data_IF_644562994018
#
_entry.id   IF_644562994018
#
_cell.length_a   1.000
_cell.length_b   1.000
_cell.length_c   1.000
_cell.angle_alpha   90.00
_cell.angle_beta   90.00
_cell.angle_gamma   90.00
#
_symmetry.space_group_name_H-M   'P 1'
#
loop_
_entity.id
_entity.type
_entity.pdbx_description
1 polymer ?
#
# COMPACT_ATOMS: atom_id res chain seq x y z
N UNK A 1 -14.69 15.44 16.47
CA UNK A 1 -13.75 16.21 16.15
C UNK A 1 -12.78 15.93 15.27
N UNK A 2 -12.57 16.42 14.07
CA UNK A 2 -11.60 16.08 13.47
C UNK A 2 -10.28 16.69 13.67
N UNK A 3 -9.44 16.24 13.86
CA UNK A 3 -7.80 16.64 13.89
C UNK A 3 -7.59 16.39 13.04
N UNK A 4 -6.71 17.95 12.72
CA UNK A 4 -5.37 18.01 11.63
C UNK A 4 -4.43 18.05 12.09
N UNK A 5 -3.14 17.65 11.31
CA UNK A 5 -1.94 17.80 11.70
C UNK A 5 -1.23 18.74 10.15
N UNK A 6 -1.05 19.81 9.95
CA UNK A 6 -0.64 19.89 8.70
C UNK A 6 0.85 20.86 8.82
N UNK A 7 1.66 20.65 8.33
CA UNK A 7 3.28 21.04 8.05
C UNK A 7 3.94 20.66 8.96
N UNK A 8 4.14 19.48 9.06
CA UNK A 8 5.04 19.30 10.04
C UNK A 8 5.87 18.30 9.49
N UNK A 9 7.46 17.90 10.51
CA UNK A 9 7.84 17.27 10.25
C UNK A 9 8.25 15.89 11.26
N UNK A 10 7.71 14.92 11.49
CA UNK A 10 7.76 13.87 12.19
C UNK A 10 9.04 13.12 12.37
N UNK A 11 9.71 13.26 13.20
CA UNK A 11 11.43 12.21 13.46
C UNK A 11 11.28 11.19 14.39
N UNK A 12 11.87 10.18 14.31
CA UNK A 12 12.42 9.29 15.07
C UNK A 12 11.32 9.07 15.96
N UNK A 13 9.64 8.84 15.95
CA UNK A 13 8.86 8.58 16.84
C UNK A 13 8.34 7.47 17.05
N UNK A 14 7.85 6.52 18.25
CA UNK A 14 7.14 5.54 17.77
C UNK A 14 5.56 6.17 18.84
N UNK A 15 4.45 5.62 17.64
CA UNK A 15 3.47 5.67 18.16
C UNK A 15 2.80 4.31 18.01
N UNK A 16 2.86 3.67 18.65
CA UNK A 16 2.18 1.82 18.27
C UNK A 16 0.81 1.32 19.46
N UNK A 17 0.46 0.32 18.59
CA UNK A 17 -0.95 0.34 19.07
C UNK A 17 -1.57 1.31 19.60
N UNK A 18 -1.96 2.60 18.38
CA UNK A 18 -2.81 3.64 19.00
C UNK A 18 -3.74 3.60 17.89
N UNK A 19 -4.37 4.77 17.91
CA UNK A 19 -6.00 5.22 17.50
C UNK A 19 -6.36 6.57 16.75
N UNK A 20 -5.66 6.57 15.69
CA UNK A 20 -6.03 8.26 14.87
C UNK A 20 -7.31 8.29 13.82
N UNK A 21 -7.88 7.78 14.08
CA UNK A 21 -9.48 7.56 13.50
C UNK A 21 -9.88 8.80 13.18
N UNK A 22 -10.23 9.14 12.00
CA UNK A 22 -10.93 10.33 11.07
C UNK A 22 -10.37 11.47 11.60
N UNK A 23 -8.54 11.58 11.20
CA UNK A 23 -7.89 12.17 11.41
C UNK A 23 -7.07 12.90 9.68
N UNK A 24 -6.52 14.02 9.87
CA UNK A 24 -6.13 14.58 8.71
C UNK A 24 -4.77 14.85 8.44
N UNK A 25 -3.95 14.47 7.84
CA UNK A 25 -2.20 14.71 7.83
C UNK A 25 -2.08 15.53 6.64
N UNK A 26 -1.80 16.83 6.63
CA UNK A 26 -1.72 17.58 5.17
C UNK A 26 -0.01 18.24 5.46
N UNK A 27 0.47 17.82 4.26
CA UNK A 27 1.99 18.24 4.18
C UNK A 27 2.90 17.67 5.01
N UNK A 28 2.84 16.46 5.41
CA UNK A 28 3.47 15.74 6.89
C UNK A 28 4.58 14.74 5.89
N UNK A 29 5.91 14.95 6.48
CA UNK A 29 7.41 14.31 6.22
C UNK A 29 7.14 12.92 7.72
N UNK A 30 7.12 11.88 7.75
CA UNK A 30 7.66 11.49 8.74
C UNK A 30 8.51 9.94 8.68
N UNK A 31 9.81 10.44 9.63
CA UNK A 31 11.34 9.82 9.34
C UNK A 31 11.62 9.37 9.85
N UNK A 32 11.79 7.80 10.14
CA UNK A 32 12.46 6.51 11.24
C UNK A 32 11.13 6.40 11.77
N UNK A 33 9.89 6.94 11.88
CA UNK A 33 8.68 6.65 12.82
C UNK A 33 8.36 4.95 12.96
N UNK A 34 7.39 4.67 14.44
CA UNK A 34 7.23 3.71 14.39
C UNK A 34 5.65 3.64 14.43
N UNK A 35 4.84 3.57 13.60
CA UNK A 35 3.28 3.19 14.05
C UNK A 35 2.76 1.68 13.68
N UNK A 36 3.60 0.97 14.44
CA UNK A 36 2.82 -0.93 14.17
C UNK A 36 1.83 -0.86 14.92
N UNK A 37 1.07 -1.56 14.41
CA UNK A 37 -0.59 -2.15 14.79
C UNK A 37 -1.23 -0.71 15.19
N UNK A 38 -1.23 0.70 14.09
CA UNK A 38 -1.64 1.85 14.73
C UNK A 38 -3.33 1.90 13.52
N UNK A 39 -3.73 2.20 14.29
CA UNK A 39 -5.43 2.66 13.57
C UNK A 39 -5.65 3.92 12.85
N UNK A 40 -5.66 3.67 11.51
CA UNK A 40 -5.45 5.12 10.69
C UNK A 40 -7.05 5.04 10.00
N UNK A 41 -7.84 4.34 10.38
CA UNK A 41 -9.70 4.74 9.81
C UNK A 41 -9.75 5.57 9.35
N UNK A 42 -10.28 5.63 8.36
CA UNK A 42 -11.36 6.87 8.07
C UNK A 42 -9.98 8.44 7.95
N UNK A 43 -9.53 8.19 7.59
CA UNK A 43 -8.12 9.31 7.64
C UNK A 43 -7.29 9.91 6.35
N UNK A 44 -7.23 11.02 6.23
CA UNK A 44 -6.92 11.36 4.91
C UNK A 44 -5.30 12.24 5.26
N UNK A 45 -4.67 11.40 4.31
CA UNK A 45 -3.13 11.87 3.68
C UNK A 45 -3.08 12.46 2.66
N UNK A 46 -2.40 13.69 2.69
CA UNK A 46 -2.56 14.50 1.85
C UNK A 46 -1.37 15.14 1.44
N UNK A 47 -0.56 14.62 0.43
CA UNK A 47 0.83 15.14 0.25
C UNK A 47 1.65 14.78 1.62
N UNK A 48 1.23 13.57 1.38
CA UNK A 48 2.40 13.24 3.22
C UNK A 48 3.76 12.19 2.44
N UNK A 49 4.65 12.08 3.40
CA UNK A 49 5.71 11.33 2.79
C UNK A 49 6.08 10.44 3.80
N UNK A 50 6.45 8.87 3.80
CA UNK A 50 6.49 8.00 4.70
C UNK A 50 8.31 7.58 4.15
N UNK A 51 9.03 7.94 5.32
CA UNK A 51 10.68 7.36 4.71
C UNK A 51 10.93 6.93 5.89
N UNK A 52 11.64 5.79 5.60
CA UNK A 52 12.33 4.44 6.71
C UNK A 52 11.25 4.46 7.84
N UNK A 53 9.78 4.12 7.78
CA UNK A 53 9.14 3.90 8.48
C UNK A 53 8.32 2.50 9.05
N UNK A 54 7.88 2.51 9.64
CA UNK A 54 8.02 0.78 10.33
C UNK A 54 5.91 1.54 10.14
N UNK A 55 5.37 0.55 9.90
CA UNK A 55 3.21 0.33 9.58
C UNK A 55 3.39 -0.77 9.78
N UNK A 56 3.72 -1.76 9.98
CA UNK A 56 3.29 -3.22 10.48
C UNK A 56 2.35 -3.33 10.91
N UNK A 57 1.03 -4.27 10.30
CA UNK A 57 -0.46 -4.29 10.85
C UNK A 57 -1.13 -3.02 11.14
N UNK A 58 -0.38 -2.05 10.39
CA UNK A 58 -1.30 -0.65 10.06
C UNK A 58 -2.65 -0.76 9.31
N UNK A 59 -3.67 -0.25 10.55
CA UNK A 59 -5.07 -0.36 9.79
C UNK A 59 -5.38 1.15 8.78
N UNK A 60 -5.34 1.03 7.40
CA UNK A 60 -5.90 2.03 7.03
C UNK A 60 -7.22 1.74 6.02
N UNK A 61 -8.06 1.29 6.81
CA UNK A 61 -9.43 0.82 6.01
C UNK A 61 -10.05 2.48 5.53
N UNK A 62 -10.67 2.92 4.38
CA UNK A 62 -11.65 4.00 4.27
C UNK A 62 -10.43 5.07 4.01
N UNK A 63 -9.47 5.04 3.81
CA UNK A 63 -9.03 6.33 3.84
C UNK A 63 -9.20 6.98 2.20
N UNK A 64 -8.43 8.42 2.20
CA UNK A 64 -7.89 8.79 0.95
C UNK A 64 -6.33 9.14 1.59
N UNK A 65 -5.73 8.45 0.45
CA UNK A 65 -4.34 9.01 0.45
C UNK A 65 -3.96 9.59 -1.23
N UNK A 66 -3.40 10.95 -1.07
CA UNK A 66 -3.61 11.95 -1.98
C UNK A 66 -1.99 12.33 -2.17
N UNK A 67 -1.24 12.56 -3.11
CA UNK A 67 0.20 12.36 -3.65
C UNK A 67 0.98 12.26 -2.28
N UNK A 68 0.25 10.66 -1.58
CA UNK A 68 1.89 10.51 -0.84
C UNK A 68 2.42 9.14 -0.98
N UNK A 69 3.99 9.44 -0.75
CA UNK A 69 4.69 8.46 -0.92
C UNK A 69 5.57 7.51 0.47
N UNK A 70 5.20 6.73 0.18
CA UNK A 70 6.16 5.17 1.37
C UNK A 70 7.07 5.21 0.45
N UNK A 71 8.59 5.47 1.30
CA UNK A 71 9.85 5.10 0.74
C UNK A 71 10.97 4.12 1.83
N UNK A 72 10.92 2.91 1.25
CA UNK A 72 11.97 2.14 2.19
C UNK A 72 10.52 1.92 3.70
N UNK A 73 9.22 1.68 3.40
CA UNK A 73 8.64 1.66 4.48
C UNK A 73 8.74 0.16 4.81
N UNK A 74 7.92 -0.69 5.75
CA UNK A 74 7.73 -1.50 6.18
C UNK A 74 6.49 -1.54 6.67
N UNK A 75 5.21 -2.13 5.84
CA UNK A 75 3.84 -2.56 5.58
C UNK A 75 3.32 -3.27 5.52
N UNK A 76 3.82 -4.74 5.99
CA UNK A 76 3.81 -6.01 5.94
C UNK A 76 2.62 -5.89 6.81
N UNK A 77 1.54 -6.88 6.40
CA UNK A 77 0.09 -7.10 6.89
C UNK A 77 -0.16 -6.33 7.36
N UNK A 78 -0.33 -4.95 6.47
CA UNK A 78 -0.92 -3.71 6.35
C UNK A 78 -2.83 -3.86 5.71
N UNK A 79 -3.65 -3.48 6.51
CA UNK A 79 -5.25 -3.44 5.90
C UNK A 79 -4.71 -2.00 5.48
N UNK A 80 -5.78 -2.04 3.59
CA UNK A 80 -5.34 -0.81 2.70
C UNK A 80 -6.76 -1.32 1.85
N UNK A 81 -8.18 -1.03 2.76
CA UNK A 81 -9.29 -1.04 2.24
C UNK A 81 -10.03 0.30 2.22
N UNK A 82 -11.50 -0.65 0.65
CA UNK A 82 -12.22 0.80 0.69
C UNK A 82 -11.66 1.90 0.94
N UNK A 83 -10.55 2.11 -0.17
CA UNK A 83 -9.87 3.43 0.25
C UNK A 83 -9.51 3.83 -1.03
N UNK A 84 -9.60 5.56 -1.43
CA UNK A 84 -9.17 6.24 -2.62
C UNK A 84 -7.37 6.60 -2.51
N UNK A 85 -7.12 5.60 -3.73
CA UNK A 85 -5.43 6.10 -4.02
C UNK A 85 -5.34 6.99 -5.10
N UNK A 86 -4.77 8.09 -4.99
CA UNK A 86 -4.54 8.85 -6.01
C UNK A 86 -3.49 9.50 -6.07
N UNK A 87 -2.11 9.38 -7.11
CA UNK A 87 -1.06 9.51 -7.15
C UNK A 87 0.08 8.73 -5.80
N UNK A 88 0.15 8.02 -5.76
CA UNK A 88 0.28 6.99 -4.65
C UNK A 88 1.76 6.31 -5.11
N UNK A 89 2.33 6.38 -4.56
CA UNK A 89 4.06 5.62 -4.61
C UNK A 89 4.57 4.73 -3.43
N UNK A 90 4.74 3.68 -4.11
CA UNK A 90 5.53 2.84 -3.09
C UNK A 90 6.95 2.22 -3.59
N UNK A 91 8.24 2.73 -3.01
CA UNK A 91 9.33 2.55 -3.57
C UNK A 91 10.02 1.92 -2.69
N UNK A 92 10.16 0.44 -2.95
CA UNK A 92 11.60 -0.03 -2.21
C UNK A 92 10.78 -0.49 -0.46
N UNK A 93 9.30 -0.31 -0.82
CA UNK A 93 8.03 -1.10 0.01
C UNK A 93 7.92 -2.25 0.55
N UNK A 94 7.62 -3.02 1.33
CA UNK A 94 7.59 -4.00 1.78
C UNK A 94 5.95 -4.18 2.29
N UNK A 95 5.23 -5.05 1.67
CA UNK A 95 3.94 -5.12 1.61
C UNK A 95 3.39 -6.57 1.42
N UNK A 96 4.39 -7.45 2.27
CA UNK A 96 3.80 -8.60 2.23
C UNK A 96 2.72 -9.12 3.05
N UNK A 97 2.00 -10.46 3.30
CA UNK A 97 0.28 -10.24 3.63
C UNK A 97 0.17 -9.31 3.40
N UNK A 98 -0.20 -7.89 3.17
CA UNK A 98 -0.94 -6.63 3.06
C UNK A 98 -2.00 -7.32 2.12
N UNK A 99 -3.20 -5.92 2.69
CA UNK A 99 -4.52 -6.61 2.30
C UNK A 99 -4.74 -5.29 1.39
N UNK A 100 -5.08 -4.95 -0.07
CA UNK A 100 -5.22 -3.87 -0.55
C UNK A 100 -6.85 -4.63 -1.39
N UNK A 101 -7.42 -4.46 -1.09
CA UNK A 101 -9.29 -5.17 -1.25
C UNK A 101 -9.82 -3.59 -1.77
N UNK A 102 -10.95 -3.53 -2.67
CA UNK A 102 -11.99 -2.87 -2.89
C UNK A 102 -11.62 -1.10 -2.24
N UNK A 103 -10.60 -0.92 -3.52
CA UNK A 103 -9.54 0.40 -3.64
C UNK A 103 -10.01 1.11 -4.69
N UNK A 104 -9.93 2.28 -5.33
CA UNK A 104 -9.97 3.15 -6.15
C UNK A 104 -8.57 3.37 -6.34
N UNK A 105 -8.15 3.32 -7.56
CA UNK A 105 -6.99 3.52 -7.61
C UNK A 105 -6.83 4.68 -9.15
N UNK A 106 -5.96 5.29 -9.00
CA UNK A 106 -5.90 6.23 -9.83
C UNK A 106 -3.60 6.59 -9.72
N UNK A 107 -3.10 6.64 -10.74
CA UNK A 107 -1.95 6.68 -10.77
C UNK A 107 -1.17 6.37 -9.48
N UNK A 108 -1.19 5.25 -9.38
CA UNK A 108 -0.43 4.59 -7.84
C UNK A 108 0.90 3.36 -8.96
N UNK A 109 1.90 3.94 -8.06
CA UNK A 109 3.50 3.39 -8.49
C UNK A 109 3.59 2.09 -7.69
N UNK A 110 4.27 0.92 -7.91
CA UNK A 110 5.22 0.39 -7.43
C UNK A 110 6.60 -0.24 -7.80
N UNK A 111 7.56 0.57 -7.16
CA UNK A 111 9.17 0.04 -7.30
C UNK A 111 9.84 -0.71 -6.32
N UNK A 112 10.69 -1.55 -6.70
CA UNK A 112 11.21 -2.34 -6.01
C UNK A 112 10.46 -3.33 -4.69
N UNK A 113 8.78 -2.98 -5.11
CA UNK A 113 8.07 -3.17 -3.90
C UNK A 113 8.35 -4.74 -3.74
N UNK A 114 7.96 -5.23 -2.40
CA UNK A 114 7.53 -6.89 -1.94
C UNK A 114 6.21 -7.25 -1.99
N UNK A 115 5.63 -7.24 -2.81
CA UNK A 115 4.16 -8.19 -2.49
C UNK A 115 3.92 -9.04 -2.50
N UNK A 116 4.74 -10.06 -1.67
CA UNK A 116 4.66 -11.46 -1.97
C UNK A 116 3.60 -11.84 -0.45
N UNK A 117 2.64 -12.91 -1.07
CA UNK A 117 1.28 -13.22 -0.90
C UNK A 117 0.29 -11.96 -0.07
N UNK A 118 0.40 -10.53 -1.34
CA UNK A 118 -0.53 -9.76 -1.23
C UNK A 118 -1.83 -10.26 -1.19
N UNK A 119 -3.08 -9.82 -0.77
CA UNK A 119 -4.18 -10.27 -1.66
C UNK A 119 -4.75 -8.19 -2.15
N UNK A 120 -5.15 -8.63 -3.16
CA UNK A 120 -5.77 -7.37 -4.45
C UNK A 120 -7.02 -8.00 -5.22
N UNK A 121 -7.97 -7.61 -4.14
CA UNK A 121 -9.00 -8.02 -5.23
C UNK A 121 -10.00 -6.84 -5.13
N UNK A 122 -10.67 -6.81 -6.03
CA UNK A 122 -11.52 -5.04 -6.56
C UNK A 122 -11.08 -4.10 -6.53
N UNK A 123 -9.79 -4.02 -6.80
CA UNK A 123 -8.88 -3.08 -7.26
C UNK A 123 -7.68 -3.78 -8.26
N UNK A 124 -8.30 -2.43 -9.25
CA UNK A 124 -7.61 -2.70 -10.53
C UNK A 124 -5.87 -2.27 -10.94
N UNK A 125 -5.67 -3.31 -11.47
CA UNK A 125 -4.11 -2.65 -11.50
C UNK A 125 -3.81 -2.38 -12.86
N UNK A 126 -4.66 -1.77 -14.20
CA UNK A 126 -4.54 -1.81 -14.80
C UNK A 126 -3.24 -0.42 -15.01
N UNK A 127 -2.50 -0.89 -16.36
CA UNK A 127 -1.51 0.48 -16.69
C UNK A 127 -0.23 0.07 -15.41
N UNK A 128 -0.57 -0.96 -14.67
CA UNK A 128 0.44 -0.26 -13.40
C UNK A 128 1.85 -1.46 -13.71
N UNK A 129 3.13 -0.92 -14.39
CA UNK A 129 4.56 -2.18 -13.82
C UNK A 129 4.66 -2.55 -12.28
N UNK A 130 4.88 -3.77 -12.53
CA UNK A 130 5.11 -4.95 -11.78
C UNK A 130 6.36 -5.73 -11.98
N UNK A 131 6.80 -5.43 -12.95
CA UNK A 131 8.34 -5.73 -13.50
C UNK A 131 9.17 -6.08 -12.69
N UNK A 132 9.60 -5.24 -12.14
CA UNK A 132 10.62 -5.23 -10.56
C UNK A 132 9.92 -5.70 -9.29
N UNK A 133 8.82 -6.25 -9.21
CA UNK A 133 8.64 -6.19 -7.72
C UNK A 133 8.85 -7.93 -7.41
N UNK A 134 8.32 -8.32 -5.93
CA UNK A 134 8.21 -9.45 -5.78
C UNK A 134 6.69 -9.58 -5.81
N UNK A 135 6.27 -10.61 -6.27
CA UNK A 135 4.72 -11.01 -6.67
C UNK A 135 4.53 -12.65 -6.31
N UNK A 136 5.16 -13.16 -5.48
CA UNK A 136 5.03 -14.27 -5.14
C UNK A 136 4.20 -14.92 -4.29
N UNK A 137 3.03 -16.14 -4.64
CA UNK A 137 2.24 -15.82 -3.80
C UNK A 137 0.89 -14.70 -3.75
N UNK A 138 0.78 -14.26 -4.72
CA UNK A 138 0.19 -12.83 -5.15
C UNK A 138 -1.70 -13.49 -5.21
N UNK A 139 -2.78 -13.10 -4.13
CA UNK A 139 -3.83 -13.33 -4.54
C UNK A 139 -4.81 -12.27 -5.08
N UNK A 140 -5.11 -12.16 -6.48
CA UNK A 140 -5.36 -11.59 -7.75
C UNK A 140 -6.70 -12.47 -8.59
N UNK A 141 -7.80 -11.77 -8.47
CA UNK A 141 -8.10 -11.69 -9.87
C UNK A 141 -7.70 -11.71 -11.04
N UNK A 142 -7.92 -12.72 -12.33
CA UNK A 142 -7.46 -12.15 -13.60
C UNK A 142 -8.11 -10.37 -13.94
N UNK A 143 -9.50 -10.40 -13.57
CA UNK A 143 -10.31 -8.53 -14.04
C UNK A 143 -9.14 -7.80 -13.79
N UNK A 144 -8.22 -7.90 -11.96
CA UNK A 144 -7.96 -6.45 -11.18
C UNK A 144 -6.41 -6.70 -11.87
N UNK A 145 -5.66 -8.38 -12.54
CA UNK A 145 -4.65 -8.11 -13.03
C UNK A 145 -4.36 -7.61 -14.34
N UNK A 146 -5.59 -7.64 -14.75
CA UNK A 146 -5.93 -7.08 -16.72
C UNK A 146 -4.92 -5.47 -16.71
N UNK A 147 -4.33 -5.63 -17.87
CA UNK A 147 -3.33 -4.36 -18.67
C UNK A 147 -2.22 -4.26 -17.30
N UNK A 148 -1.80 -5.17 -16.80
CA UNK A 148 -0.75 -4.91 -15.22
C UNK A 148 0.61 -5.53 -16.35
N UNK A 149 1.96 -4.47 -16.20
CA UNK A 149 3.03 -4.99 -16.84
C UNK A 149 3.44 -5.88 -15.80
N UNK A 150 3.97 -7.19 -16.21
CA UNK A 150 5.07 -8.25 -15.17
C UNK A 150 5.88 -8.61 -16.33
N UNK A 151 7.13 -9.34 -15.64
CA UNK A 151 8.50 -10.21 -15.96
C UNK A 151 7.99 -11.63 -16.44
N UNK A 152 8.63 -11.97 -17.40
CA UNK A 152 8.46 -13.55 -17.58
C UNK A 152 8.99 -14.80 -16.74
N UNK A 153 9.58 -14.16 -15.57
CA UNK A 153 9.09 -15.16 -14.25
C UNK A 153 7.96 -14.85 -13.10
N UNK A 154 7.38 -13.61 -13.09
CA UNK A 154 6.10 -13.57 -12.11
C UNK A 154 4.71 -14.03 -13.38
N UNK A 155 4.79 -14.37 -14.82
CA UNK A 155 4.06 -14.69 -15.03
C UNK A 155 4.06 -16.16 -15.40
N UNK A 156 4.47 -16.84 -14.93
CA UNK A 156 4.30 -18.35 -13.94
C UNK A 156 3.81 -18.21 -12.48
N UNK A 157 3.96 -17.54 -12.03
CA UNK A 157 3.26 -17.39 -10.40
C UNK A 157 1.56 -17.21 -10.62
N UNK A 158 1.34 -16.14 -11.93
CA UNK A 158 0.01 -16.01 -12.53
C UNK A 158 -0.77 -16.96 -13.20
N UNK A 159 -0.09 -18.34 -13.43
CA UNK A 159 -0.22 -19.08 -14.46
C UNK A 159 -1.73 -19.84 -14.01
N UNK A 160 -1.70 -19.98 -12.75
CA UNK A 160 -2.70 -20.59 -12.28
C UNK A 160 -3.87 -20.00 -12.27
N UNK A 161 -4.14 -18.46 -12.29
CA UNK A 161 -5.41 -17.84 -12.47
C UNK A 161 -5.94 -18.35 -13.82
N UNK A 162 -5.28 -19.34 -14.96
CA UNK A 162 -5.90 -19.89 -16.33
C UNK A 162 -6.38 -21.35 -15.63
N UNK A 163 -6.03 -21.64 -14.73
CA UNK A 163 -6.59 -23.05 -14.00
C UNK A 163 -5.57 -24.05 -14.81
N UNK A 164 -4.53 -23.69 -15.51
CA UNK A 164 -3.42 -24.99 -15.89
C UNK A 164 -2.74 -25.30 -15.15
N UNK A 165 -2.52 -26.28 -15.39
CA UNK A 165 -1.18 -27.45 -14.26
C UNK A 165 0.29 -27.19 -15.46
N UNK A 166 1.31 -26.70 -14.55
CA UNK A 166 2.61 -26.91 -14.77
C UNK A 166 3.00 -28.13 -14.75
N UNK A 167 3.44 -29.02 -15.44
CA UNK A 167 4.42 -30.64 -15.10
C UNK A 167 5.77 -30.30 -15.32
#
# INVERSE_FOLDING_TARGET
LKIAIIKSIINNTAIINSNFEKCMFIDIQFNNCNFSNTIFENCSFIRCEFNNCKLTGCDFNENTLLDTNFINVNMNYTNITISDLKNVYFKETRLKNANLQNNKVKNIKFQEADLTQIQIFQTSLNGIDLSKCKIDGIAISIDDIKGATINQVQALDLIYLLGVKII
#
